data_IF_518446224122
#
_entry.id   IF_518446224122
#
_cell.length_a   1.000
_cell.length_b   1.000
_cell.length_c   1.000
_cell.angle_alpha   90.00
_cell.angle_beta   90.00
_cell.angle_gamma   90.00
#
_symmetry.space_group_name_H-M   'P 1'
#
loop_
_entity.id
_entity.type
_entity.pdbx_description
1 polymer ?
#
# COMPACT_ATOMS: atom_id res chain seq x y z
N UNK A 1 -56.90 1.36 34.87
CA UNK A 1 -57.32 1.74 33.22
C UNK A 1 -56.51 2.37 32.53
N UNK A 2 -56.19 3.80 33.00
CA UNK A 2 -55.41 4.78 32.38
C UNK A 2 -53.52 4.05 32.46
N UNK A 3 -53.31 3.25 33.36
CA UNK A 3 -51.71 2.52 32.75
C UNK A 3 -51.91 1.66 31.08
N UNK A 4 -52.81 0.72 31.11
CA UNK A 4 -52.50 -0.09 29.61
C UNK A 4 -53.27 0.64 28.87
N UNK A 5 -53.93 1.67 28.67
CA UNK A 5 -53.93 2.96 27.87
C UNK A 5 -53.22 3.65 27.23
N UNK A 6 -51.71 3.65 28.49
CA UNK A 6 -50.80 4.26 27.31
C UNK A 6 -49.88 3.54 26.91
N UNK A 7 -49.57 1.87 27.52
CA UNK A 7 -49.24 1.03 26.87
C UNK A 7 -49.37 0.88 25.53
N UNK A 8 -50.70 0.68 25.00
CA UNK A 8 -51.29 0.50 24.01
C UNK A 8 -50.87 1.79 22.72
N UNK A 9 -50.79 2.84 23.53
CA UNK A 9 -50.83 3.99 22.74
C UNK A 9 -49.37 4.31 22.12
N UNK A 10 -48.23 4.04 23.22
CA UNK A 10 -47.05 3.44 23.06
C UNK A 10 -46.60 2.73 22.00
N UNK A 11 -47.57 1.61 21.79
CA UNK A 11 -47.33 0.64 20.89
C UNK A 11 -47.68 0.85 19.19
N UNK A 12 -48.50 1.61 19.44
CA UNK A 12 -49.16 1.96 17.98
C UNK A 12 -47.99 3.09 17.65
N UNK A 13 -47.75 3.90 18.40
CA UNK A 13 -46.69 5.31 18.31
C UNK A 13 -45.22 4.74 17.91
N UNK A 14 -44.38 3.05 18.24
CA UNK A 14 -43.78 2.83 17.91
C UNK A 14 -44.17 1.96 16.53
N UNK A 15 -45.17 1.23 16.23
CA UNK A 15 -45.48 0.68 15.20
C UNK A 15 -45.40 1.51 13.86
N UNK A 16 -46.08 2.72 14.11
CA UNK A 16 -46.35 4.05 12.87
C UNK A 16 -45.07 4.32 12.87
N UNK A 17 -43.98 4.48 13.67
CA UNK A 17 -42.51 5.06 13.69
C UNK A 17 -41.65 4.02 12.34
N UNK A 18 -41.96 2.88 13.19
CA UNK A 18 -41.45 1.66 12.59
C UNK A 18 -41.69 1.12 11.13
N UNK A 19 -43.12 1.92 10.72
CA UNK A 19 -43.61 2.02 9.24
C UNK A 19 -43.05 3.24 8.43
N UNK A 20 -42.96 4.10 8.87
CA UNK A 20 -42.49 5.39 8.74
C UNK A 20 -41.00 5.59 8.50
N UNK A 21 -40.08 4.80 8.70
CA UNK A 21 -38.58 4.33 8.71
C UNK A 21 -38.54 3.28 7.87
N UNK A 22 -39.18 2.48 7.75
CA UNK A 22 -39.19 1.14 6.35
C UNK A 22 -39.71 1.82 4.89
N UNK A 23 -40.99 3.24 5.39
CA UNK A 23 -40.97 3.76 3.73
C UNK A 23 -39.61 4.68 3.45
N UNK A 24 -39.70 5.64 4.48
CA UNK A 24 -38.12 6.35 3.77
C UNK A 24 -36.85 5.15 3.30
N UNK A 25 -36.85 3.73 3.99
CA UNK A 25 -35.80 2.84 3.43
C UNK A 25 -35.61 2.59 2.04
N UNK A 26 -37.19 2.48 1.58
CA UNK A 26 -37.74 1.82 0.56
C UNK A 26 -37.85 2.58 -0.63
N UNK A 27 -37.65 3.93 -0.76
CA UNK A 27 -37.81 5.08 -1.34
C UNK A 27 -36.31 5.94 -1.53
N UNK A 28 -35.66 5.67 -0.97
CA UNK A 28 -33.62 5.93 -0.75
C UNK A 28 -32.94 4.57 -1.50
N UNK A 29 -33.67 3.52 -1.58
CA UNK A 29 -33.14 2.09 -2.06
C UNK A 29 -33.26 2.28 -4.02
N UNK A 30 -33.06 3.00 -4.68
CA UNK A 30 -33.71 3.12 -5.97
C UNK A 30 -33.17 4.56 -6.47
N UNK A 31 -31.97 5.07 -6.60
CA UNK A 31 -31.11 5.86 -7.30
C UNK A 31 -29.86 5.56 -7.20
N UNK A 32 -29.39 4.97 -8.46
CA UNK A 32 -28.12 5.01 -9.09
C UNK A 32 -26.43 4.51 -8.65
N UNK A 33 -25.45 4.15 -9.30
CA UNK A 33 -24.59 3.21 -9.20
C UNK A 33 -23.50 4.12 -8.82
N UNK A 34 -22.80 3.69 -7.54
CA UNK A 34 -21.13 4.81 -6.65
C UNK A 34 -21.09 5.80 -7.50
N UNK A 35 -22.07 7.18 -7.19
CA UNK A 35 -21.22 8.65 -7.08
C UNK A 35 -20.54 8.62 -6.08
N UNK A 36 -19.08 8.01 -6.88
CA UNK A 36 -17.79 8.68 -6.27
C UNK A 36 -18.20 9.59 -5.41
N UNK A 37 -18.20 9.37 -3.72
CA UNK A 37 -18.63 10.46 -2.94
C UNK A 37 -17.29 11.12 -2.98
N UNK A 38 -17.08 12.38 -3.23
CA UNK A 38 -16.37 13.36 -3.11
C UNK A 38 -16.58 13.91 -2.05
N UNK A 39 -16.66 12.78 -0.39
CA UNK A 39 -16.62 12.87 0.73
C UNK A 39 -15.50 13.74 1.04
N UNK A 40 -15.92 15.09 2.00
CA UNK A 40 -14.36 15.82 1.96
C UNK A 40 -13.84 14.76 3.08
N UNK A 41 -12.69 13.85 2.81
CA UNK A 41 -12.35 13.19 3.20
C UNK A 41 -10.92 13.56 4.89
N UNK A 42 -10.96 15.01 4.68
CA UNK A 42 -9.98 15.48 5.93
C UNK A 42 -10.82 15.66 7.08
N UNK A 43 -12.26 15.19 7.15
CA UNK A 43 -12.84 14.77 8.92
C UNK A 43 -12.66 13.53 9.14
N UNK A 44 -12.81 12.82 8.61
CA UNK A 44 -12.11 11.08 8.83
C UNK A 44 -11.22 10.68 8.67
N UNK A 45 -10.05 11.91 8.31
CA UNK A 45 -8.75 11.32 8.27
C UNK A 45 -7.66 11.19 9.67
N UNK A 46 -7.89 11.83 10.70
CA UNK A 46 -7.36 12.14 11.98
C UNK A 46 -8.52 11.24 12.95
N UNK A 47 -8.05 10.27 13.38
CA UNK A 47 -9.00 9.23 14.20
C UNK A 47 -8.47 10.12 15.52
N UNK A 48 -7.86 10.48 15.76
CA UNK A 48 -7.72 11.36 17.31
C UNK A 48 -9.06 12.28 17.37
N UNK A 49 -8.46 13.28 16.69
CA UNK A 49 -9.66 14.50 16.09
C UNK A 49 -10.93 14.01 16.46
N UNK A 50 -11.53 13.00 15.39
CA UNK A 50 -13.05 12.49 15.10
C UNK A 50 -13.14 11.79 16.74
N UNK A 51 -12.69 11.31 17.34
CA UNK A 51 -13.18 10.49 18.66
C UNK A 51 -13.20 11.53 19.53
N UNK A 52 -11.92 12.66 19.74
CA UNK A 52 -12.06 13.60 20.86
C UNK A 52 -13.30 14.39 20.15
N UNK A 53 -13.85 14.68 19.24
CA UNK A 53 -15.32 15.42 18.52
C UNK A 53 -16.48 14.64 19.01
N UNK A 54 -16.61 13.09 18.89
CA UNK A 54 -17.23 12.75 18.90
C UNK A 54 -18.10 11.94 20.26
N UNK A 55 -17.11 12.09 21.36
CA UNK A 55 -17.00 12.47 23.03
C UNK A 55 -17.53 13.67 23.60
N UNK A 56 -16.93 14.72 22.75
CA UNK A 56 -17.57 15.93 22.93
C UNK A 56 -18.99 16.25 22.56
N UNK A 57 -19.57 15.73 21.60
CA UNK A 57 -20.33 15.86 21.10
C UNK A 57 -21.63 15.10 21.65
N UNK A 58 -21.62 13.77 21.98
CA UNK A 58 -21.99 13.03 23.03
C UNK A 58 -22.46 13.18 24.37
N UNK A 59 -21.15 14.15 25.02
CA UNK A 59 -21.61 14.38 26.27
C UNK A 59 -21.98 15.73 26.43
N UNK A 60 -22.05 16.38 25.54
CA UNK A 60 -23.27 17.51 25.69
C UNK A 60 -24.50 17.33 25.50
N UNK A 61 -25.24 16.38 24.84
CA UNK A 61 -26.59 16.08 25.16
C UNK A 61 -26.79 14.88 26.06
N UNK A 62 -26.03 14.30 26.88
CA UNK A 62 -26.19 13.78 27.84
C UNK A 62 -26.38 14.31 29.10
N UNK A 63 -26.27 15.23 28.98
CA UNK A 63 -26.54 16.35 30.42
C UNK A 63 -27.79 16.95 30.78
N UNK A 64 -28.80 16.43 29.86
CA UNK A 64 -30.25 17.55 29.48
C UNK A 64 -31.53 16.04 29.32
N UNK A 65 -31.16 14.69 29.50
CA UNK A 65 -32.35 14.21 28.81
C UNK A 65 -33.22 14.28 29.90
N UNK A 66 -34.78 14.25 29.11
CA UNK A 66 -36.26 15.23 29.58
C UNK A 66 -37.07 14.53 28.66
N UNK A 67 -38.24 14.21 29.22
CA UNK A 67 -39.04 14.09 27.90
C UNK A 67 -39.13 14.43 26.82
N UNK A 68 -39.52 15.47 26.90
CA UNK A 68 -39.70 16.18 25.26
C UNK A 68 -38.39 16.37 24.99
N UNK A 69 -37.23 16.03 25.09
CA UNK A 69 -35.87 16.32 24.08
C UNK A 69 -35.57 15.18 23.84
N UNK A 70 -35.83 13.47 24.26
CA UNK A 70 -35.57 12.39 23.92
C UNK A 70 -35.74 12.28 22.05
N UNK A 71 -36.77 12.48 21.76
CA UNK A 71 -36.97 12.89 20.25
C UNK A 71 -35.37 13.64 19.27
N UNK A 72 -34.83 14.42 20.46
CA UNK A 72 -33.95 15.10 19.57
C UNK A 72 -32.28 14.41 19.36
N UNK A 73 -32.16 13.90 21.16
CA UNK A 73 -31.04 12.73 21.72
C UNK A 73 -31.30 11.91 20.45
N UNK A 74 -32.27 11.18 20.30
CA UNK A 74 -31.99 9.49 19.27
C UNK A 74 -31.91 10.33 17.75
N UNK A 75 -32.55 11.43 17.34
CA UNK A 75 -31.94 11.62 15.94
C UNK A 75 -30.21 12.01 16.23
N UNK A 76 -29.55 12.83 17.12
CA UNK A 76 -28.26 12.92 17.42
C UNK A 76 -27.64 11.68 17.32
N UNK A 77 -28.08 11.07 18.18
CA UNK A 77 -27.43 9.28 18.17
C UNK A 77 -27.41 8.32 16.59
N UNK A 78 -28.29 8.46 15.79
CA UNK A 78 -28.33 7.81 14.48
C UNK A 78 -27.59 9.09 14.13
N UNK A 79 -27.26 10.39 13.94
CA UNK A 79 -26.46 11.04 12.85
C UNK A 79 -25.16 10.81 13.57
N UNK A 80 -24.44 10.31 14.47
CA UNK A 80 -23.21 10.16 15.01
C UNK A 80 -22.88 8.95 14.99
N UNK A 81 -23.88 7.63 14.59
CA UNK A 81 -23.68 5.92 14.04
C UNK A 81 -23.53 6.28 12.71
N UNK A 82 -23.60 7.22 11.99
CA UNK A 82 -24.21 7.36 10.76
C UNK A 82 -22.16 7.71 10.44
N UNK A 83 -21.60 8.88 11.09
CA UNK A 83 -20.53 9.16 11.26
C UNK A 83 -19.46 8.22 11.44
N UNK A 84 -19.55 7.47 12.47
CA UNK A 84 -19.16 6.69 12.95
C UNK A 84 -19.04 5.52 12.12
N UNK A 85 -20.06 4.80 11.38
CA UNK A 85 -19.82 4.05 10.10
C UNK A 85 -19.16 4.72 8.95
N UNK A 86 -19.17 5.75 8.42
CA UNK A 86 -18.62 6.67 8.12
C UNK A 86 -16.86 6.44 8.25
N UNK A 87 -16.69 6.61 9.10
CA UNK A 87 -15.14 6.88 9.67
C UNK A 87 -14.42 5.50 9.50
N UNK A 88 -15.60 4.42 9.85
CA UNK A 88 -14.96 2.94 9.29
C UNK A 88 -14.49 2.37 8.47
N UNK A 89 -15.44 3.00 7.49
CA UNK A 89 -15.03 2.94 6.27
C UNK A 89 -13.88 3.77 5.66
N UNK A 90 -13.76 4.78 5.94
CA UNK A 90 -12.70 5.66 5.62
C UNK A 90 -10.79 4.93 5.65
N UNK A 91 -11.09 4.24 7.25
CA UNK A 91 -10.44 3.47 7.82
C UNK A 91 -10.02 2.56 7.04
N UNK A 92 -10.83 1.88 6.87
CA UNK A 92 -11.06 0.36 6.26
C UNK A 92 -10.00 0.52 4.58
N UNK A 93 -10.58 1.68 4.13
CA UNK A 93 -10.10 1.77 2.42
C UNK A 93 -8.40 2.04 2.92
N UNK A 94 -8.18 3.46 4.00
CA UNK A 94 -6.92 3.32 4.20
C UNK A 94 -5.87 1.86 4.13
N UNK A 95 -6.29 1.52 5.36
CA UNK A 95 -5.81 -0.04 5.83
C UNK A 95 -5.34 -0.55 4.59
N UNK A 96 -6.43 -0.67 3.47
CA UNK A 96 -6.48 -1.89 2.06
C UNK A 96 -5.41 -0.84 1.26
N UNK A 97 -5.30 0.28 0.82
CA UNK A 97 -4.61 0.89 0.50
C UNK A 97 -3.29 0.92 0.42
N UNK A 98 -2.88 0.93 2.31
CA UNK A 98 -1.27 0.76 2.92
C UNK A 98 -0.96 -0.80 2.39
N UNK A 99 -2.05 -1.59 2.53
CA UNK A 99 -2.24 -2.86 2.35
C UNK A 99 -1.39 -3.27 0.79
N UNK A 100 -2.12 -2.77 0.33
CA UNK A 100 -2.17 -3.32 -1.77
C UNK A 100 -0.54 -2.02 -1.67
N UNK A 101 -0.53 -1.02 -1.58
CA UNK A 101 0.97 -0.76 -1.90
C UNK A 101 2.23 -1.41 -1.04
N UNK A 102 2.00 -1.71 0.01
CA UNK A 102 3.30 -2.68 0.58
C UNK A 102 3.49 -3.91 -0.01
N UNK A 103 1.91 -4.46 -0.78
CA UNK A 103 2.38 -5.60 -1.47
C UNK A 103 2.76 -5.40 -3.07
N UNK A 104 2.68 -4.30 -3.79
CA UNK A 104 3.47 -3.81 -4.56
C UNK A 104 4.98 -3.66 -4.42
N UNK A 105 5.20 -3.07 -3.30
CA UNK A 105 6.90 -2.65 -2.69
C UNK A 105 7.53 -3.99 -2.58
N UNK A 106 6.53 -4.93 -1.78
CA UNK A 106 7.30 -6.42 -1.99
C UNK A 106 7.78 -7.01 -3.04
N UNK A 107 6.47 -7.22 -4.11
CA UNK A 107 6.80 -7.92 -5.19
C UNK A 107 8.04 -7.10 -5.71
N UNK A 108 8.09 -5.53 -5.87
CA UNK A 108 8.99 -4.57 -7.00
C UNK A 108 10.56 -5.32 -5.86
N UNK A 109 10.48 -5.22 -4.92
CA UNK A 109 12.11 -5.65 -4.03
C UNK A 109 12.39 -6.90 -4.50
N UNK A 110 11.28 -7.93 -4.42
CA UNK A 110 11.55 -9.41 -5.03
C UNK A 110 11.77 -9.57 -5.89
N UNK A 111 11.33 -8.97 -7.34
CA UNK A 111 11.95 -8.56 -8.49
C UNK A 111 13.29 -8.32 -8.99
N UNK A 112 13.03 -7.32 -8.15
CA UNK A 112 14.56 -6.45 -8.20
C UNK A 112 15.85 -7.63 -7.64
N UNK A 113 15.70 -7.70 -6.11
CA UNK A 113 16.53 -9.00 -5.74
C UNK A 113 17.03 -10.32 -6.40
N UNK A 114 15.90 -10.75 -7.52
CA UNK A 114 15.95 -12.05 -8.43
C UNK A 114 16.59 -11.37 -9.63
N UNK A 115 16.42 -10.49 -10.12
CA UNK A 115 17.34 -9.78 -11.32
C UNK A 115 18.88 -9.39 -10.66
N UNK A 116 19.40 -9.25 -9.84
CA UNK A 116 20.57 -9.59 -9.21
C UNK A 116 21.27 -10.61 -8.96
N UNK A 117 20.97 -11.50 -8.39
CA UNK A 117 20.69 -12.56 -8.11
C UNK A 117 21.32 -13.27 -9.04
N UNK A 118 20.53 -13.10 -10.28
CA UNK A 118 20.32 -14.18 -11.84
C UNK A 118 21.53 -13.50 -12.23
N UNK A 119 21.92 -12.21 -12.37
CA UNK A 119 23.34 -11.39 -12.96
C UNK A 119 24.25 -12.17 -12.31
N UNK A 120 24.17 -11.76 -10.76
CA UNK A 120 26.08 -12.53 -9.98
C UNK A 120 26.30 -13.79 -10.30
N UNK A 121 25.10 -14.65 -10.33
CA UNK A 121 25.42 -15.91 -10.71
C UNK A 121 26.15 -16.20 -11.90
N UNK A 122 25.43 -15.49 -12.95
CA UNK A 122 26.12 -15.96 -14.41
C UNK A 122 27.37 -14.87 -14.25
N UNK A 123 27.64 -14.10 -13.83
CA UNK A 123 29.15 -12.88 -13.78
C UNK A 123 29.78 -14.01 -13.05
N UNK A 124 29.66 -14.58 -12.08
CA UNK A 124 30.64 -15.48 -11.43
C UNK A 124 30.77 -16.52 -12.20
N UNK A 125 29.73 -17.47 -12.87
CA UNK A 125 30.00 -18.88 -13.84
C UNK A 125 31.00 -18.07 -15.05
N UNK A 126 30.81 -16.92 -15.90
CA UNK A 126 31.40 -16.75 -16.71
C UNK A 126 32.72 -16.05 -15.77
N UNK A 127 33.00 -15.67 -15.28
CA UNK A 127 34.43 -15.39 -14.83
C UNK A 127 35.00 -16.57 -14.21
N UNK A 128 34.72 -17.36 -13.79
CA UNK A 128 35.23 -19.05 -13.28
C UNK A 128 35.89 -19.31 -14.74
N UNK A 129 34.24 -19.83 -15.82
CA UNK A 129 35.42 -19.65 -17.21
C UNK A 129 36.19 -18.98 -18.23
N UNK A 130 36.25 -17.89 -17.60
CA UNK A 130 37.37 -17.05 -18.21
C UNK A 130 38.53 -17.57 -17.53
N UNK A 131 38.52 -17.31 -16.29
CA UNK A 131 39.76 -18.12 -15.26
C UNK A 131 40.40 -18.88 -15.74
N UNK A 132 39.72 -19.86 -15.97
CA UNK A 132 40.15 -21.53 -16.40
C UNK A 132 40.35 -21.21 -17.62
N UNK A 133 40.36 -20.85 -18.45
CA UNK A 133 40.14 -20.46 -20.04
C UNK A 133 41.81 -20.04 -19.99
N UNK A 134 41.89 -18.78 -19.30
CA UNK A 134 43.19 -17.99 -19.30
C UNK A 134 44.32 -18.60 -18.20
N UNK A 135 44.40 -19.82 -17.49
CA UNK A 135 45.45 -20.41 -16.93
C UNK A 135 45.77 -21.55 -17.78
N UNK A 136 44.26 -22.26 -18.60
CA UNK A 136 45.14 -23.30 -19.44
C UNK A 136 45.88 -22.89 -20.59
N UNK A 137 45.41 -21.47 -20.79
CA UNK A 137 46.70 -20.52 -21.79
C UNK A 137 48.33 -20.30 -21.38
N UNK A 138 47.98 -20.23 -20.17
CA UNK A 138 49.09 -19.68 -19.53
C UNK A 138 49.92 -21.47 -19.10
N UNK A 139 49.25 -21.90 -19.08
CA UNK A 139 50.06 -23.49 -18.99
C UNK A 139 50.48 -24.12 -19.98
N UNK A 140 49.57 -24.02 -21.49
CA UNK A 140 50.32 -24.21 -22.98
C UNK A 140 51.53 -23.04 -22.73
N UNK A 141 51.80 -21.83 -23.09
CA UNK A 141 52.79 -20.67 -23.00
C UNK A 141 53.63 -21.23 -22.52
N UNK A 142 53.58 -21.82 -20.44
CA UNK A 142 54.75 -22.24 -20.46
C UNK A 142 55.58 -23.31 -21.14
N UNK A 143 54.68 -24.38 -21.36
CA UNK A 143 55.11 -25.23 -22.42
C UNK A 143 55.79 -25.36 -23.28
N UNK A 144 55.14 -24.15 -23.70
CA UNK A 144 56.09 -23.78 -25.54
C UNK A 144 57.09 -22.42 -25.26
N UNK A 145 57.75 -22.45 -24.08
CA UNK A 145 58.99 -21.66 -23.31
C UNK A 145 58.23 -20.28 -24.43
N UNK A 146 57.01 -19.82 -24.58
CA UNK A 146 56.38 -18.44 -24.94
C UNK A 146 56.56 -17.39 -23.92
N UNK A 147 58.17 -16.98 -23.94
CA UNK A 147 57.39 -15.67 -22.44
C UNK A 147 56.92 -14.43 -22.59
N UNK A 148 56.59 -14.31 -23.96
CA UNK A 148 55.71 -13.01 -24.78
C UNK A 148 54.68 -13.41 -24.35
N UNK A 149 53.75 -14.56 -24.81
CA UNK A 149 52.30 -14.67 -24.81
C UNK A 149 52.43 -15.00 -22.90
N UNK A 150 53.09 -15.24 -22.49
CA UNK A 150 52.98 -15.73 -20.93
C UNK A 150 52.48 -14.39 -20.11
N UNK A 151 53.83 -13.58 -20.57
CA UNK A 151 53.51 -11.99 -19.98
C UNK A 151 51.84 -11.47 -20.09
N UNK A 152 52.01 -11.76 -21.81
CA UNK A 152 50.00 -11.27 -21.93
C UNK A 152 49.08 -12.14 -21.32
N UNK A 153 49.56 -13.03 -21.19
CA UNK A 153 48.20 -13.74 -20.25
C UNK A 153 47.77 -13.55 -18.73
N UNK A 154 49.58 -13.51 -18.17
CA UNK A 154 49.04 -12.80 -16.71
C UNK A 154 48.96 -11.71 -16.84
N UNK A 155 48.56 -10.50 -17.83
CA UNK A 155 48.40 -9.14 -17.45
C UNK A 155 46.86 -9.19 -17.42
N UNK A 156 46.05 -10.31 -18.64
CA UNK A 156 44.45 -10.11 -18.88
C UNK A 156 44.73 -11.04 -17.54
N UNK A 157 45.01 -11.89 -16.69
CA UNK A 157 44.53 -12.48 -15.32
C UNK A 157 44.57 -11.64 -14.69
N UNK A 158 45.81 -10.66 -14.13
CA UNK A 158 45.42 -9.57 -13.31
C UNK A 158 44.08 -8.56 -13.88
N UNK A 159 44.36 -7.84 -15.35
CA UNK A 159 42.97 -7.22 -15.73
C UNK A 159 41.60 -8.19 -15.07
N UNK A 160 41.01 -9.08 -15.23
CA UNK A 160 40.33 -9.52 -14.87
C UNK A 160 40.18 -9.75 -13.26
N UNK A 161 41.11 -10.01 -12.55
CA UNK A 161 40.85 -9.79 -11.09
C UNK A 161 41.26 -8.74 -10.31
N UNK A 162 41.20 -7.64 -11.17
CA UNK A 162 41.13 -6.31 -10.74
C UNK A 162 39.84 -5.46 -10.77
N UNK A 163 39.28 -6.43 -11.89
CA UNK A 163 37.46 -6.06 -12.65
C UNK A 163 36.65 -6.47 -11.24
N UNK A 164 35.80 -5.31 -10.62
CA UNK A 164 34.98 -6.18 -9.56
C UNK A 164 33.47 -6.88 -10.52
N UNK A 165 32.94 -7.65 -10.24
CA UNK A 165 32.04 -8.46 -10.98
C UNK A 165 30.47 -7.36 -10.65
N UNK A 166 30.54 -6.17 -9.67
CA UNK A 166 29.69 -5.42 -9.45
C UNK A 166 29.77 -4.56 -10.50
N UNK A 167 30.96 -4.23 -10.96
CA UNK A 167 31.02 -2.61 -11.86
C UNK A 167 29.43 -2.90 -12.66
N UNK A 168 29.06 -3.45 -13.57
CA UNK A 168 28.19 -3.59 -14.50
C UNK A 168 26.79 -3.11 -13.74
N UNK A 169 26.47 -3.54 -12.49
CA UNK A 169 25.30 -3.72 -11.34
C UNK A 169 25.07 -2.44 -11.01
N UNK A 170 26.23 -1.16 -11.22
CA UNK A 170 25.47 0.13 -10.92
C UNK A 170 24.72 0.70 -12.41
N UNK A 171 25.16 0.06 -13.41
CA UNK A 171 24.46 0.31 -14.55
C UNK A 171 22.90 -0.07 -14.75
N UNK A 172 22.48 -1.63 -14.06
CA UNK A 172 20.68 -1.67 -14.03
C UNK A 172 19.92 -1.16 -12.90
N UNK A 173 20.81 -0.25 -11.71
CA UNK A 173 20.08 0.60 -10.97
C UNK A 173 19.86 1.90 -11.49
N UNK A 174 20.70 2.43 -12.54
CA UNK A 174 20.50 3.64 -12.97
C UNK A 174 19.90 3.88 -14.55
N UNK A 175 20.25 2.61 -14.86
CA UNK A 175 18.93 2.28 -16.44
C UNK A 175 17.56 2.06 -16.01
N UNK A 176 17.15 1.79 -14.63
CA UNK A 176 15.94 1.69 -14.43
C UNK A 176 15.66 3.07 -13.99
N UNK A 177 16.70 3.88 -13.34
CA UNK A 177 16.16 5.72 -13.35
C UNK A 177 16.25 6.25 -14.58
N UNK A 178 17.33 6.21 -15.38
CA UNK A 178 17.17 6.42 -16.81
C UNK A 178 16.01 6.27 -17.52
N UNK A 179 15.84 5.39 -17.16
CA UNK A 179 14.06 4.76 -18.04
C UNK A 179 13.10 5.28 -17.80
N UNK A 180 13.27 5.83 -16.60
CA UNK A 180 12.12 6.74 -15.60
C UNK A 180 12.26 8.13 -15.92
N UNK A 181 13.13 8.55 -16.47
CA UNK A 181 14.03 9.98 -17.11
C UNK A 181 13.43 10.11 -18.61
N UNK A 182 12.65 10.63 -18.90
CA UNK A 182 12.40 11.26 -20.12
C UNK A 182 13.12 11.74 -21.26
N UNK A 183 14.27 12.71 -20.58
CA UNK A 183 15.15 13.25 -21.12
C UNK A 183 17.02 13.10 -21.04
N UNK A 184 16.82 11.30 -20.55
CA UNK A 184 18.16 11.00 -20.23
C UNK A 184 19.21 10.85 -21.66
N UNK A 185 20.19 11.70 -22.21
CA UNK A 185 21.23 10.92 -23.34
C UNK A 185 22.13 10.03 -22.35
N UNK A 186 22.42 9.23 -23.21
CA UNK A 186 23.61 8.31 -23.21
C UNK A 186 24.72 8.36 -23.75
N UNK A 187 25.52 8.39 -22.96
CA UNK A 187 26.81 8.55 -23.86
C UNK A 187 27.77 7.21 -23.72
N UNK A 188 28.66 6.80 -24.40
CA UNK A 188 29.12 5.34 -24.47
C UNK A 188 30.33 5.59 -24.33
#
# INVERSE_FOLDING_TARGET
MKKKIKDILFQELLKQAGRRIRTYLKVNKKTTPAKSLSISDSEFENGDAFVAQLKKDLALESIRITSDNIGGFLLNLITQMERVQQFCAVQQLKRNRINAQCKTCIKRIDAAKEIVLLYLNQTFDERRENFEQLFSLADKALLHTNSEKLILILEKIKQLADSSPFKDLQSVLNTQQALKDKDHEWDF
#
